data_IF_028878011731
#
_entry.id   IF_028878011731
#
_cell.length_a   1.000
_cell.length_b   1.000
_cell.length_c   1.000
_cell.angle_alpha   90.00
_cell.angle_beta   90.00
_cell.angle_gamma   90.00
#
_symmetry.space_group_name_H-M   'P 1'
#
loop_
_entity.id
_entity.type
_entity.pdbx_description
1 polymer ?
#
# COMPACT_ATOMS: atom_id res chain seq x y z
N UNK A 1 -26.34 22.42 -51.28
CA UNK A 1 -25.99 21.56 -51.83
C UNK A 1 -25.93 20.87 -50.55
N UNK A 2 -27.21 20.06 -49.71
CA UNK A 2 -27.33 18.80 -49.05
C UNK A 2 -26.19 18.54 -48.31
N UNK A 3 -26.57 18.62 -46.58
CA UNK A 3 -26.20 18.45 -45.42
C UNK A 3 -26.85 16.83 -45.61
N UNK A 4 -26.29 15.81 -44.82
CA UNK A 4 -27.26 14.77 -44.49
C UNK A 4 -27.37 14.99 -43.10
N UNK A 5 -28.77 14.19 -42.70
CA UNK A 5 -29.25 13.51 -41.39
C UNK A 5 -28.53 13.28 -40.69
N UNK A 6 -28.83 13.40 -39.58
CA UNK A 6 -28.74 12.95 -38.03
C UNK A 6 -29.67 11.81 -37.96
N UNK A 7 -29.00 10.48 -38.41
CA UNK A 7 -29.47 9.21 -37.85
C UNK A 7 -29.86 8.88 -36.41
N UNK A 8 -30.54 8.82 -35.43
CA UNK A 8 -31.11 8.49 -34.51
C UNK A 8 -30.44 6.94 -34.44
N UNK A 9 -29.49 6.26 -33.43
CA UNK A 9 -29.62 5.00 -32.96
C UNK A 9 -31.23 4.62 -32.36
N UNK A 10 -31.10 3.57 -33.07
CA UNK A 10 -32.72 2.48 -32.39
C UNK A 10 -32.74 2.01 -30.81
N UNK A 11 -32.68 2.59 -29.95
CA UNK A 11 -32.94 2.00 -28.48
C UNK A 11 -33.39 0.91 -28.94
N UNK A 12 -33.35 -0.02 -28.09
CA UNK A 12 -33.75 -1.39 -27.55
C UNK A 12 -33.79 -2.49 -28.51
N UNK A 13 -32.38 -3.33 -28.67
CA UNK A 13 -32.22 -4.97 -28.77
C UNK A 13 -31.75 -4.86 -27.31
N UNK A 14 -32.63 -5.81 -26.59
CA UNK A 14 -32.17 -6.80 -25.75
C UNK A 14 -31.11 -7.91 -26.24
N UNK A 15 -30.23 -7.87 -26.38
CA UNK A 15 -28.90 -8.92 -26.78
C UNK A 15 -29.60 -10.27 -25.39
N UNK A 16 -29.97 -10.97 -25.89
CA UNK A 16 -30.54 -12.06 -25.15
C UNK A 16 -29.63 -13.17 -25.61
N UNK A 17 -28.66 -13.04 -26.24
CA UNK A 17 -27.51 -14.04 -26.34
C UNK A 17 -26.19 -14.00 -25.37
N UNK A 18 -26.88 -13.04 -24.48
CA UNK A 18 -25.88 -13.12 -22.76
C UNK A 18 -26.26 -13.48 -22.09
N UNK A 19 -25.62 -14.82 -21.91
CA UNK A 19 -26.35 -15.50 -20.54
C UNK A 19 -25.73 -15.42 -19.24
N UNK A 20 -27.03 -15.29 -18.24
CA UNK A 20 -26.95 -14.65 -17.30
C UNK A 20 -25.79 -14.96 -16.46
N UNK A 21 -25.15 -14.10 -15.87
CA UNK A 21 -23.75 -14.14 -14.21
C UNK A 21 -24.30 -14.69 -13.75
N UNK A 22 -24.16 -16.10 -13.72
CA UNK A 22 -24.89 -16.82 -12.70
C UNK A 22 -23.47 -18.38 -12.87
N UNK A 23 -23.11 -18.62 -11.56
CA UNK A 23 -22.02 -19.77 -11.07
C UNK A 23 -21.99 -20.27 -12.67
N UNK A 24 -20.76 -20.26 -13.57
CA UNK A 24 -20.33 -21.37 -14.24
C UNK A 24 -19.36 -21.77 -13.22
N UNK A 25 -18.80 -23.20 -12.78
CA UNK A 25 -18.14 -23.82 -12.63
C UNK A 25 -16.76 -23.54 -13.67
N UNK A 26 -16.20 -22.95 -12.94
CA UNK A 26 -14.13 -22.69 -13.67
C UNK A 26 -14.13 -23.72 -14.35
N UNK A 27 -13.93 -23.88 -15.57
CA UNK A 27 -13.34 -25.13 -16.58
C UNK A 27 -11.88 -25.34 -16.33
N UNK A 28 -11.07 -23.92 -15.81
CA UNK A 28 -10.05 -24.04 -15.81
C UNK A 28 -9.35 -24.50 -14.17
N UNK A 29 -10.37 -24.80 -13.06
CA UNK A 29 -10.18 -24.99 -12.02
C UNK A 29 -8.73 -26.02 -12.03
N UNK A 30 -8.76 -26.83 -12.43
CA UNK A 30 -7.67 -28.15 -12.55
C UNK A 30 -6.49 -27.79 -12.82
N UNK A 31 -6.29 -26.78 -13.99
CA UNK A 31 -4.93 -26.12 -14.49
C UNK A 31 -4.44 -25.01 -13.92
N UNK A 32 -4.78 -24.65 -12.84
CA UNK A 32 -4.96 -23.39 -12.04
C UNK A 32 -2.91 -23.97 -10.69
N UNK A 33 -2.30 -23.34 -11.08
CA UNK A 33 -0.93 -23.13 -10.17
C UNK A 33 -1.64 -23.20 -9.18
N UNK A 34 -1.02 -24.10 -8.08
CA UNK A 34 -0.97 -23.67 -6.65
C UNK A 34 -1.29 -22.63 -5.70
N UNK A 35 -0.44 -21.43 -6.25
CA UNK A 35 -0.62 -20.39 -6.02
C UNK A 35 -1.93 -19.40 -6.53
N UNK A 36 -1.69 -19.60 -7.73
CA UNK A 36 -3.33 -19.20 -7.84
C UNK A 36 -4.59 -19.40 -7.40
N UNK A 37 -4.56 -20.95 -7.03
CA UNK A 37 -5.99 -20.96 -5.98
C UNK A 37 -5.51 -20.61 -4.82
N UNK A 38 -5.03 -20.13 -4.01
CA UNK A 38 -5.11 -19.04 -2.68
C UNK A 38 -5.38 -17.67 -3.23
N UNK A 39 -5.18 -17.13 -4.42
CA UNK A 39 -5.49 -15.76 -4.70
C UNK A 39 -6.99 -15.52 -4.26
N UNK A 40 -7.31 -14.42 -3.65
CA UNK A 40 -8.85 -14.12 -3.41
C UNK A 40 -8.20 -12.10 -3.89
N UNK A 41 -9.62 -11.57 -4.00
CA UNK A 41 -9.68 -10.46 -3.67
C UNK A 41 -9.69 -9.62 -2.63
N UNK A 42 -8.93 -8.96 -2.94
CA UNK A 42 -8.15 -7.91 -1.46
C UNK A 42 -9.76 -7.48 -0.81
N UNK A 43 -9.70 -7.72 0.51
CA UNK A 43 -11.26 -7.11 1.27
C UNK A 43 -11.27 -5.10 0.77
N UNK A 44 -10.55 -4.65 0.64
CA UNK A 44 -9.81 -2.99 -0.46
C UNK A 44 -10.41 -3.02 -1.49
N UNK A 45 -10.23 -4.22 -2.85
CA UNK A 45 -10.97 -4.64 -3.72
C UNK A 45 -12.40 -4.40 -3.68
N UNK A 46 -12.94 -5.41 -2.93
CA UNK A 46 -14.22 -5.66 -2.40
C UNK A 46 -15.18 -4.22 -2.40
N UNK A 47 -14.50 -3.28 -1.20
CA UNK A 47 -15.05 -2.12 -0.63
C UNK A 47 -15.18 -1.04 -1.72
N UNK A 48 -13.76 -0.95 -3.13
CA UNK A 48 -13.82 -0.03 -3.75
C UNK A 48 -15.04 0.30 -4.86
N UNK A 49 -15.90 -0.54 -4.78
CA UNK A 49 -16.87 -0.57 -5.55
C UNK A 49 -18.24 -0.24 -5.04
N UNK A 50 -18.44 -0.10 -3.34
CA UNK A 50 -19.19 0.32 -2.71
C UNK A 50 -18.50 2.04 -2.49
N UNK A 51 -17.20 2.15 -2.14
CA UNK A 51 -17.03 3.58 -1.89
C UNK A 51 -16.53 4.07 -2.75
N UNK A 52 -16.79 4.30 -3.98
CA UNK A 52 -17.35 5.19 -5.36
C UNK A 52 -18.16 5.99 -5.45
N UNK A 53 -19.41 4.80 -4.60
CA UNK A 53 -20.84 5.82 -4.91
C UNK A 53 -20.67 7.42 -3.96
N UNK A 54 -21.40 7.99 -4.90
CA UNK A 54 -21.32 9.72 -4.24
C UNK A 54 -22.03 9.57 -2.77
N UNK A 55 -22.62 9.08 -2.33
CA UNK A 55 -23.62 8.89 -1.05
C UNK A 55 -23.08 8.24 -0.10
N UNK A 56 -21.53 7.64 -0.17
CA UNK A 56 -20.64 6.73 0.28
C UNK A 56 -19.77 8.00 0.76
N UNK A 57 -18.86 8.09 2.23
CA UNK A 57 -18.14 9.02 2.20
C UNK A 57 -16.82 7.42 2.66
N UNK A 58 -16.17 7.77 2.08
CA UNK A 58 -15.26 6.82 2.05
C UNK A 58 -13.65 7.38 2.49
N UNK A 59 -13.63 6.63 3.59
CA UNK A 59 -12.37 7.20 4.60
C UNK A 59 -11.89 5.78 4.40
N UNK A 60 -11.89 4.78 3.33
CA UNK A 60 -10.99 3.36 2.83
C UNK A 60 -9.72 3.38 1.79
N UNK A 61 -10.20 4.26 0.85
CA UNK A 61 -8.64 4.78 -0.41
C UNK A 61 -7.66 5.30 0.42
N UNK A 62 -6.91 5.16 -0.54
CA UNK A 62 -5.41 5.54 -0.32
C UNK A 62 -4.97 6.76 -1.38
N UNK A 63 -5.94 7.10 -2.17
CA UNK A 63 -5.81 7.73 -3.61
C UNK A 63 -5.34 9.41 -3.49
N UNK A 64 -4.35 9.97 -3.78
CA UNK A 64 -4.07 11.11 -3.94
C UNK A 64 -4.65 12.30 -4.62
N UNK A 65 -4.92 13.63 -4.06
CA UNK A 65 -5.91 14.54 -4.77
C UNK A 65 -5.55 15.58 -5.87
N UNK A 66 -5.53 14.51 -6.85
CA UNK A 66 -4.82 15.24 -7.84
C UNK A 66 -5.40 16.77 -8.62
N UNK A 67 -6.60 16.63 -8.13
CA UNK A 67 -7.54 17.93 -8.61
C UNK A 67 -6.47 19.33 -7.88
N UNK A 68 -5.42 19.27 -6.79
CA UNK A 68 -4.66 19.94 -6.55
C UNK A 68 -3.10 20.61 -7.43
N UNK A 69 -3.14 19.41 -8.35
CA UNK A 69 -2.21 19.92 -9.72
C UNK A 69 -2.88 20.46 -10.57
N UNK A 70 -1.70 21.40 -11.26
CA UNK A 70 -1.86 22.63 -12.27
C UNK A 70 -2.14 21.63 -13.76
N UNK A 71 -3.63 21.46 -13.87
CA UNK A 71 -3.92 19.92 -15.03
C UNK A 71 -3.34 20.54 -15.90
N UNK A 72 -4.18 21.92 -16.38
CA UNK A 72 -3.99 22.54 -18.05
C UNK A 72 -2.26 22.55 -17.96
N UNK A 73 -1.44 23.40 -17.36
CA UNK A 73 0.02 23.10 -17.38
C UNK A 73 0.50 21.66 -17.97
N UNK A 74 -0.18 20.71 -16.67
CA UNK A 74 0.79 19.53 -17.06
C UNK A 74 0.00 18.96 -18.97
N UNK A 75 -1.25 19.27 -19.06
CA UNK A 75 -1.68 19.39 -20.42
C UNK A 75 -0.86 19.48 -21.48
N UNK A 76 -0.47 21.08 -21.45
CA UNK A 76 0.52 21.48 -22.45
C UNK A 76 1.92 20.66 -22.49
N UNK A 77 2.09 20.92 -21.44
CA UNK A 77 3.54 20.03 -20.81
C UNK A 77 3.80 18.44 -21.87
N UNK A 78 2.66 17.96 -21.31
CA UNK A 78 2.67 16.07 -22.57
C UNK A 78 2.28 16.43 -23.81
N UNK A 79 1.37 17.78 -24.34
CA UNK A 79 1.24 18.13 -25.48
C UNK A 79 2.57 18.49 -26.17
N UNK A 80 3.11 19.33 -25.67
CA UNK A 80 4.72 19.50 -26.10
C UNK A 80 5.66 18.23 -26.27
N UNK A 81 5.50 17.28 -25.17
CA UNK A 81 6.08 16.18 -25.22
C UNK A 81 5.71 15.23 -26.17
N UNK A 82 4.28 14.99 -27.11
CA UNK A 82 4.06 14.34 -27.95
C UNK A 82 4.73 15.03 -29.07
N UNK A 83 4.68 16.12 -29.09
CA UNK A 83 4.66 16.89 -30.45
C UNK A 83 6.51 17.02 -30.89
N UNK A 84 7.18 17.04 -29.54
CA UNK A 84 8.51 17.52 -30.11
C UNK A 84 9.58 16.53 -29.80
N UNK A 85 9.12 14.75 -29.06
CA UNK A 85 9.25 14.16 -28.89
C UNK A 85 8.92 12.73 -28.69
N UNK A 86 7.92 12.99 -29.38
CA UNK A 86 6.74 12.12 -30.12
C UNK A 86 7.06 9.99 -30.17
N UNK A 87 8.50 10.27 -31.38
CA UNK A 87 9.02 9.12 -31.79
C UNK A 87 9.83 8.70 -30.73
N UNK A 88 10.26 9.13 -29.78
CA UNK A 88 10.95 8.64 -28.51
C UNK A 88 10.06 8.21 -27.67
N UNK A 89 8.90 8.89 -27.13
CA UNK A 89 8.42 8.91 -25.95
C UNK A 89 6.86 7.61 -25.99
N UNK A 90 6.81 7.31 -27.56
CA UNK A 90 5.65 6.41 -28.25
C UNK A 90 6.50 4.86 -28.31
N UNK A 91 8.03 4.81 -28.42
CA UNK A 91 8.53 4.19 -28.59
C UNK A 91 8.81 2.68 -27.37
N UNK A 92 9.55 1.84 -27.62
CA UNK A 92 9.90 1.29 -26.61
C UNK A 92 11.14 2.17 -26.04
N UNK A 93 11.56 1.62 -24.63
CA UNK A 93 12.66 1.96 -24.01
C UNK A 93 13.89 0.94 -23.68
N UNK A 94 14.39 1.42 -22.53
CA UNK A 94 15.60 0.37 -21.81
C UNK A 94 14.57 -0.22 -20.81
N UNK A 95 15.15 -1.51 -20.26
CA UNK A 95 14.55 -2.08 -19.25
C UNK A 95 14.74 -1.73 -18.03
N UNK A 96 15.78 -0.85 -17.88
CA UNK A 96 16.31 -0.17 -16.66
C UNK A 96 15.16 0.69 -16.99
N UNK A 97 14.83 1.74 -17.62
CA UNK A 97 14.00 2.92 -17.27
C UNK A 97 14.79 3.77 -18.07
N UNK A 98 14.58 5.17 -18.34
CA UNK A 98 15.39 6.35 -19.27
C UNK A 98 15.83 6.88 -18.32
N UNK A 99 17.04 6.98 -19.24
CA UNK A 99 18.45 7.74 -18.66
C UNK A 99 17.78 9.08 -17.58
N UNK A 100 17.63 9.35 -18.55
CA UNK A 100 17.13 11.11 -18.00
C UNK A 100 15.87 11.55 -16.99
N UNK A 101 15.35 10.24 -16.84
CA UNK A 101 14.63 10.46 -15.32
C UNK A 101 15.56 9.06 -14.47
N UNK A 102 16.09 8.96 -14.90
CA UNK A 102 17.29 8.48 -13.31
C UNK A 102 17.78 9.26 -12.84
N UNK A 103 18.35 9.99 -14.09
CA UNK A 103 19.35 11.02 -13.71
C UNK A 103 18.69 11.82 -12.40
N UNK A 104 17.48 12.26 -12.96
CA UNK A 104 16.55 12.83 -12.01
C UNK A 104 16.20 12.34 -10.91
N UNK A 105 15.75 11.11 -10.25
CA UNK A 105 15.81 10.50 -9.58
C UNK A 105 17.12 10.37 -8.54
N UNK A 106 17.95 9.89 -8.89
CA UNK A 106 19.47 10.18 -8.70
C UNK A 106 19.47 11.73 -8.29
N UNK A 107 19.97 12.49 -8.84
CA UNK A 107 20.32 13.66 -8.53
C UNK A 107 19.60 14.70 -8.39
N UNK A 108 18.21 14.52 -8.10
CA UNK A 108 17.18 15.34 -7.61
C UNK A 108 16.54 14.75 -6.16
N UNK A 109 15.84 13.54 -6.42
CA UNK A 109 14.94 12.87 -5.84
C UNK A 109 15.53 12.54 -4.30
N UNK A 110 16.89 11.59 -4.83
CA UNK A 110 17.23 10.98 -3.47
C UNK A 110 18.26 11.45 -2.42
N UNK A 111 19.31 13.21 -3.18
CA UNK A 111 19.43 13.58 -1.97
C UNK A 111 18.52 14.29 -1.14
N UNK A 112 17.20 14.58 -1.42
CA UNK A 112 16.37 15.18 -0.25
C UNK A 112 15.81 14.29 0.72
N UNK A 113 15.79 12.67 0.49
CA UNK A 113 15.94 12.03 1.51
C UNK A 113 17.54 11.01 2.10
N UNK A 114 18.16 11.87 1.94
CA UNK A 114 19.88 11.77 2.54
C UNK A 114 20.51 10.68 1.67
N UNK A 115 20.00 10.43 0.73
CA UNK A 115 20.69 9.07 -0.18
C UNK A 115 21.77 9.76 -1.48
N UNK A 116 22.81 9.09 -1.31
CA UNK A 116 23.66 9.05 -2.47
C UNK A 116 23.45 8.18 -3.66
N UNK A 117 23.05 8.08 -4.47
CA UNK A 117 22.91 7.17 -5.91
C UNK A 117 23.68 7.72 -6.86
N UNK A 118 24.09 6.61 -7.58
CA UNK A 118 24.74 6.52 -9.43
C UNK A 118 23.07 6.41 -9.87
N UNK A 119 22.85 6.91 -11.10
CA UNK A 119 21.94 7.34 -11.72
C UNK A 119 21.43 5.44 -12.30
N UNK A 120 22.62 4.72 -12.37
CA UNK A 120 22.80 3.52 -12.55
C UNK A 120 22.43 2.57 -11.42
N UNK A 121 21.78 2.92 -10.67
CA UNK A 121 21.60 2.12 -9.35
C UNK A 121 20.21 2.35 -9.35
N UNK A 122 19.66 3.06 -10.08
CA UNK A 122 18.44 3.17 -10.23
C UNK A 122 17.56 2.47 -11.61
N UNK A 123 16.80 1.77 -11.11
CA UNK A 123 15.96 0.78 -11.54
C UNK A 123 14.35 1.52 -11.51
N UNK A 124 13.98 1.94 -13.12
CA UNK A 124 12.18 2.63 -12.65
C UNK A 124 11.47 1.04 -13.34
N UNK A 125 10.35 1.08 -12.97
CA UNK A 125 9.62 0.43 -12.40
C UNK A 125 7.91 0.64 -12.34
N UNK A 126 7.32 -0.30 -13.14
CA UNK A 126 5.61 0.14 -13.09
C UNK A 126 5.28 0.69 -11.88
N UNK A 127 5.04 1.67 -10.88
CA UNK A 127 5.37 2.08 -9.61
C UNK A 127 6.00 1.04 -8.31
N UNK A 128 5.64 1.54 -7.54
CA UNK A 128 6.56 0.56 -6.17
C UNK A 128 6.19 -0.58 -5.89
N UNK A 129 4.38 -1.17 -6.55
CA UNK A 129 4.40 -2.13 -6.23
C UNK A 129 4.02 -3.04 -7.35
N UNK A 130 4.67 -2.78 -8.87
CA UNK A 130 5.96 -3.83 -9.24
C UNK A 130 7.47 -4.08 -8.92
N UNK A 131 8.02 -2.86 -7.53
CA UNK A 131 9.16 -2.65 -7.78
C UNK A 131 9.14 -4.30 -6.35
N UNK A 132 8.06 -3.81 -5.40
CA UNK A 132 7.83 -4.76 -4.15
C UNK A 132 7.62 -6.48 -5.09
N UNK A 133 6.78 -6.62 -6.31
CA UNK A 133 6.64 -7.64 -7.19
C UNK A 133 7.90 -8.09 -7.45
N UNK A 134 9.19 -7.41 -8.08
CA UNK A 134 10.21 -7.63 -8.32
C UNK A 134 11.26 -8.37 -7.67
N UNK A 135 11.41 -7.46 -6.45
CA UNK A 135 12.33 -7.85 -5.27
C UNK A 135 12.02 -8.90 -4.62
N UNK A 136 10.51 -9.38 -4.63
CA UNK A 136 10.40 -10.57 -3.90
C UNK A 136 10.52 -11.81 -4.79
N UNK A 137 10.50 -11.80 -6.16
CA UNK A 137 10.57 -12.46 -7.68
C UNK A 137 11.90 -13.17 -7.52
N UNK A 138 12.92 -12.09 -7.25
CA UNK A 138 14.67 -12.62 -7.42
C UNK A 138 15.12 -12.93 -6.13
N UNK A 139 14.67 -12.48 -4.82
CA UNK A 139 15.12 -12.70 -3.22
C UNK A 139 14.23 -14.36 -2.96
N UNK A 140 13.02 -14.56 -3.04
CA UNK A 140 12.50 -15.64 -2.44
C UNK A 140 12.00 -16.65 -3.43
N UNK A 141 12.05 -18.13 -2.83
CA UNK A 141 11.44 -18.69 -3.50
C UNK A 141 10.24 -19.66 -2.55
N UNK A 142 9.50 -20.18 -3.13
CA UNK A 142 8.22 -20.65 -2.17
C UNK A 142 8.49 -21.23 -0.79
N UNK A 143 7.54 -21.24 0.06
CA UNK A 143 8.23 -21.39 1.69
C UNK A 143 9.34 -20.56 2.65
N UNK A 144 9.75 -19.37 1.71
CA UNK A 144 10.71 -18.52 2.37
C UNK A 144 10.31 -17.42 3.30
N UNK A 145 10.91 -17.12 3.91
CA UNK A 145 10.80 -16.04 5.40
C UNK A 145 10.67 -14.47 5.05
N UNK A 146 10.05 -13.65 4.95
CA UNK A 146 9.99 -12.36 5.62
C UNK A 146 9.86 -11.81 6.66
N UNK A 147 10.31 -10.94 6.87
CA UNK A 147 9.80 -10.23 8.38
C UNK A 147 8.92 -8.39 8.11
N UNK A 148 8.27 -8.66 8.42
CA UNK A 148 7.18 -7.23 8.68
C UNK A 148 6.85 -6.77 9.24
N UNK A 149 6.62 -5.59 9.36
CA UNK A 149 5.96 -4.94 10.89
C UNK A 149 4.34 -5.22 10.99
N UNK A 150 3.62 -5.13 12.31
CA UNK A 150 2.71 -5.63 12.32
C UNK A 150 1.78 -4.53 12.85
N UNK A 151 1.25 -3.66 12.62
CA UNK A 151 0.15 -4.62 10.93
C UNK A 151 1.09 -3.75 9.76
N UNK A 152 0.69 -4.17 8.33
CA UNK A 152 2.03 -3.91 7.27
C UNK A 152 1.39 -3.82 6.08
N UNK A 153 1.53 -2.97 4.97
CA UNK A 153 1.11 -2.50 3.75
C UNK A 153 0.42 -4.16 3.08
N UNK A 154 -0.87 -3.61 3.14
CA UNK A 154 -1.65 -4.84 2.48
C UNK A 154 -1.25 -5.38 1.00
N UNK A 155 -0.86 -4.13 -0.13
CA UNK A 155 -0.08 -4.53 -1.24
C UNK A 155 1.17 -5.34 -1.53
N UNK A 156 2.14 -5.02 0.08
CA UNK A 156 3.34 -6.06 0.30
C UNK A 156 2.62 -7.17 0.14
N UNK A 157 1.91 -7.39 1.70
CA UNK A 157 1.54 -9.09 1.96
C UNK A 157 0.74 -9.78 0.66
N UNK A 158 0.22 -9.17 -0.29
CA UNK A 158 -0.53 -9.26 -1.18
C UNK A 158 0.70 -10.32 -2.66
N UNK A 159 1.44 -9.50 -2.55
CA UNK A 159 2.79 -9.60 -3.29
C UNK A 159 3.44 -11.02 -2.44
N UNK A 160 4.19 -10.91 -1.18
CA UNK A 160 4.24 -12.28 -0.53
C UNK A 160 3.57 -13.29 -0.62
N UNK A 161 2.32 -13.13 -0.52
CA UNK A 161 1.40 -14.47 -0.61
C UNK A 161 1.41 -14.94 -2.82
N UNK A 162 1.58 -13.89 -3.23
CA UNK A 162 1.37 -14.37 -4.85
C UNK A 162 2.72 -15.40 -4.56
N UNK A 163 4.13 -15.03 -4.36
CA UNK A 163 4.85 -16.13 -4.15
C UNK A 163 5.08 -17.38 -3.13
N UNK A 164 3.97 -17.33 -2.45
CA UNK A 164 4.10 -18.59 -1.51
C UNK A 164 4.59 -17.74 -0.24
N UNK A 165 5.71 -16.85 -0.10
CA UNK A 165 6.30 -16.51 0.75
C UNK A 165 5.39 -16.19 1.75
N UNK A 166 6.54 -17.21 3.21
CA UNK A 166 5.95 -16.88 4.67
C UNK A 166 6.06 -15.10 5.60
N UNK A 167 5.13 -14.49 6.15
CA UNK A 167 5.36 -13.11 6.87
C UNK A 167 5.56 -13.73 8.02
N UNK A 168 6.63 -13.14 8.74
CA UNK A 168 6.74 -13.19 10.54
C UNK A 168 6.63 -11.55 10.80
N UNK A 169 5.64 -11.49 11.69
CA UNK A 169 5.13 -10.16 11.86
C UNK A 169 5.88 -9.76 13.12
N UNK A 170 6.54 -8.43 13.19
CA UNK A 170 6.85 -7.78 13.98
C UNK A 170 6.08 -7.19 14.55
N UNK A 171 6.35 -6.64 15.73
CA UNK A 171 5.08 -5.75 16.72
C UNK A 171 5.67 -4.02 16.34
N UNK A 172 4.84 -3.40 16.02
CA UNK A 172 5.27 -1.99 15.98
C UNK A 172 4.89 -1.03 17.66
N UNK A 173 5.12 -0.13 17.95
CA UNK A 173 4.91 1.41 19.15
C UNK A 173 4.05 2.49 18.46
N UNK A 174 4.29 3.43 18.59
CA UNK A 174 3.93 4.84 18.42
C UNK A 174 5.21 5.51 17.79
N UNK A 175 6.65 4.93 17.54
CA UNK A 175 7.71 5.00 16.89
C UNK A 175 7.70 3.92 15.93
N UNK A 176 7.19 2.75 15.63
CA UNK A 176 7.12 1.98 14.22
C UNK A 176 7.97 0.94 14.63
N UNK A 177 8.17 0.35 13.98
CA UNK A 177 8.96 -0.94 14.70
C UNK A 177 9.52 -1.15 15.04
N UNK A 178 9.37 -2.13 16.53
CA UNK A 178 10.39 -2.53 17.75
C UNK A 178 11.44 -3.24 17.89
N UNK A 179 12.56 -2.88 17.74
CA UNK A 179 13.94 -3.16 17.82
C UNK A 179 13.99 -4.58 18.94
N UNK A 180 13.58 -4.23 19.91
CA UNK A 180 13.50 -5.93 20.81
C UNK A 180 12.85 -7.49 20.44
N UNK A 181 11.56 -6.72 19.91
CA UNK A 181 11.01 -7.43 19.15
C UNK A 181 11.27 -8.12 17.78
N UNK A 182 12.09 -7.63 16.97
CA UNK A 182 13.03 -7.56 15.83
C UNK A 182 14.06 -8.39 16.40
N UNK A 183 15.15 -8.68 17.06
CA UNK A 183 15.79 -8.97 18.05
C UNK A 183 15.25 -10.66 18.24
N UNK A 184 14.22 -10.59 18.85
CA UNK A 184 13.66 -11.60 19.18
C UNK A 184 13.34 -12.71 18.20
N UNK A 185 12.31 -12.21 17.14
CA UNK A 185 12.43 -12.34 15.59
C UNK A 185 13.34 -12.84 15.41
N UNK A 186 14.09 -12.46 15.05
CA UNK A 186 15.51 -13.24 14.29
C UNK A 186 16.08 -14.29 15.37
N UNK A 187 16.49 -13.77 16.26
CA UNK A 187 16.93 -15.31 17.11
C UNK A 187 16.20 -16.16 17.38
N UNK A 188 14.82 -16.22 17.19
CA UNK A 188 13.59 -17.60 17.60
C UNK A 188 13.78 -17.95 15.84
N UNK A 189 13.89 -17.25 15.26
CA UNK A 189 14.16 -17.90 13.27
C UNK A 189 15.67 -18.49 13.69
N UNK A 190 16.42 -18.13 14.11
CA UNK A 190 18.12 -18.51 13.86
C UNK A 190 18.21 -19.63 14.57
N UNK A 191 17.21 -19.78 15.94
CA UNK A 191 17.75 -21.22 16.45
C UNK A 191 16.52 -21.97 15.74
N UNK A 192 15.18 -22.15 15.17
CA UNK A 192 15.26 -22.72 14.08
C UNK A 192 15.48 -23.19 12.77
N UNK A 193 16.83 -23.04 12.81
CA UNK A 193 17.60 -22.93 11.41
C UNK A 193 16.90 -22.08 10.46
N UNK A 194 16.03 -21.07 10.29
CA UNK A 194 16.05 -20.41 9.34
C UNK A 194 16.06 -18.62 9.35
N UNK A 195 16.71 -17.93 8.11
CA UNK A 195 16.75 -16.94 7.74
C UNK A 195 15.66 -16.42 6.93
N UNK A 196 15.40 -14.75 7.62
CA UNK A 196 14.74 -14.31 6.65
C UNK A 196 15.44 -13.58 5.25
N UNK A 197 14.81 -13.87 4.34
CA UNK A 197 14.95 -13.03 3.13
C UNK A 197 15.23 -11.64 2.72
N UNK A 198 14.96 -10.74 3.75
CA UNK A 198 14.82 -9.34 4.11
C UNK A 198 13.75 -9.16 5.01
N UNK A 199 14.06 -8.03 6.09
CA UNK A 199 13.10 -7.13 6.48
C UNK A 199 12.51 -6.11 5.60
N UNK A 200 10.80 -5.86 5.31
CA UNK A 200 10.17 -4.89 4.85
C UNK A 200 9.81 -4.06 6.12
N UNK A 201 9.41 -2.87 5.56
CA UNK A 201 9.19 -1.48 6.47
C UNK A 201 9.12 -0.35 5.65
N UNK A 202 7.96 0.25 6.19
CA UNK A 202 7.76 1.65 5.84
C UNK A 202 7.93 3.22 6.23
N UNK A 203 9.57 2.96 6.74
CA UNK A 203 9.07 3.56 7.96
C UNK A 203 9.17 4.92 8.04
N UNK A 204 8.05 6.25 7.21
CA UNK A 204 8.06 7.07 7.03
C UNK A 204 6.73 7.37 6.66
N UNK A 205 5.82 8.09 7.72
CA UNK A 205 4.19 8.21 7.64
C UNK A 205 3.82 6.92 7.47
N UNK A 206 3.61 5.38 8.24
CA UNK A 206 3.32 4.71 7.37
C UNK A 206 2.21 3.97 7.27
N UNK A 207 1.77 2.79 6.79
CA UNK A 207 1.00 2.41 5.95
C UNK A 207 0.42 1.05 6.88
N UNK A 208 -0.25 0.80 7.45
CA UNK A 208 -1.66 1.92 7.92
C UNK A 208 -1.50 2.48 9.17
N UNK A 209 -0.77 2.63 9.56
CA UNK A 209 -0.03 3.25 10.97
C UNK A 209 -0.05 4.25 11.53
N UNK A 210 0.13 5.41 9.94
CA UNK A 210 0.65 6.54 10.11
C UNK A 210 1.65 6.95 11.02
N UNK A 211 2.50 6.03 11.78
CA UNK A 211 4.13 6.82 12.78
C UNK A 211 4.76 6.68 11.53
N UNK A 212 6.06 7.04 12.07
CA UNK A 212 7.24 7.35 11.28
C UNK A 212 8.28 6.79 12.65
N UNK A 213 9.70 6.16 11.86
CA UNK A 213 10.52 6.02 12.69
C UNK A 213 11.29 6.93 13.09
N UNK A 214 11.78 7.28 14.68
CA UNK A 214 12.48 8.17 14.69
C UNK A 214 14.40 7.65 14.16
N UNK A 215 14.86 8.73 14.59
CA UNK A 215 16.74 8.75 13.69
C UNK A 215 17.35 7.38 14.55
N UNK A 216 17.32 7.47 15.74
CA UNK A 216 17.92 6.46 16.91
C UNK A 216 16.90 4.91 16.65
N UNK A 217 15.43 5.14 16.39
CA UNK A 217 15.05 3.73 15.98
C UNK A 217 15.24 2.94 14.40
N UNK A 218 15.70 4.02 13.56
CA UNK A 218 16.08 3.74 12.30
C UNK A 218 17.84 2.87 12.35
N UNK A 219 18.80 3.68 13.41
CA UNK A 219 19.61 3.14 13.25
C UNK A 219 19.91 1.74 14.24
N UNK A 220 19.05 1.40 15.36
CA UNK A 220 18.87 0.46 16.14
C UNK A 220 18.52 -0.57 14.88
N UNK A 221 17.17 -0.81 13.83
CA UNK A 221 16.88 -1.59 13.59
C UNK A 221 18.15 -1.73 11.90
N UNK A 222 18.37 -0.90 11.45
CA UNK A 222 19.65 -1.27 10.69
C UNK A 222 21.35 -2.26 11.23
N UNK A 223 21.53 -1.53 12.49
CA UNK A 223 22.57 -2.47 13.64
C UNK A 223 21.91 -3.69 13.52
N UNK A 224 20.83 -4.12 13.70
CA UNK A 224 20.02 -5.41 13.95
C UNK A 224 20.10 -6.20 12.88
N UNK A 225 19.79 -5.47 11.55
CA UNK A 225 19.64 -6.06 10.70
C UNK A 225 21.07 -6.80 9.85
N UNK A 226 22.02 -5.76 10.26
CA UNK A 226 23.61 -5.87 9.96
C UNK A 226 23.95 -7.35 10.51
N UNK A 227 23.83 -6.99 12.21
CA UNK A 227 24.37 -8.40 13.06
C UNK A 227 23.94 -9.58 12.38
N UNK A 228 22.73 -9.76 12.11
CA UNK A 228 21.84 -10.86 11.65
C UNK A 228 22.06 -11.17 9.98
N UNK A 229 22.60 -10.16 9.16
CA UNK A 229 22.72 -10.10 7.94
C UNK A 229 22.18 -10.12 6.98
N UNK A 230 20.66 -9.89 7.44
CA UNK A 230 19.44 -9.58 6.80
C UNK A 230 18.99 -8.11 5.61
N UNK A 231 18.87 -8.04 5.02
CA UNK A 231 18.84 -7.15 3.94
C UNK A 231 17.65 -6.40 4.45
N UNK A 232 17.58 -5.27 4.46
CA UNK A 232 16.02 -4.28 4.63
C UNK A 232 15.62 -4.07 3.10
N UNK A 233 14.28 -3.94 3.09
CA UNK A 233 12.90 -3.23 1.72
C UNK A 233 12.64 -2.39 2.15
N UNK A 234 13.22 -1.43 2.03
CA UNK A 234 12.48 0.01 2.41
C UNK A 234 11.40 0.85 1.95
N UNK A 235 10.44 0.65 1.78
CA UNK A 235 9.47 1.44 0.79
C UNK A 235 9.14 2.78 1.27
N UNK A 236 9.32 3.77 0.26
CA UNK A 236 8.96 4.94 0.86
C UNK A 236 8.63 5.69 0.11
N UNK A 237 6.99 5.51 0.07
CA UNK A 237 6.20 6.45 -1.06
C UNK A 237 5.76 8.05 -0.14
N UNK A 238 5.54 7.91 1.29
CA UNK A 238 4.90 9.10 1.76
C UNK A 238 6.01 10.11 2.34
N UNK A 239 7.59 9.46 2.38
CA UNK A 239 8.62 10.42 3.06
C UNK A 239 8.64 11.75 2.68
N UNK A 240 7.79 11.99 1.65
CA UNK A 240 8.34 13.69 1.38
C UNK A 240 6.88 14.14 1.58
N UNK A 241 5.86 14.16 2.25
CA UNK A 241 4.87 14.09 2.69
C UNK A 241 4.33 14.94 4.20
N UNK A 242 5.88 15.02 4.88
CA UNK A 242 5.28 15.39 5.98
C UNK A 242 5.10 16.64 5.95
N UNK A 243 3.79 17.06 7.65
CA UNK A 243 3.25 18.12 7.17
C UNK A 243 4.24 19.45 8.51
N UNK A 244 5.49 19.09 8.82
CA UNK A 244 5.59 20.27 9.30
C UNK A 244 7.20 20.65 8.31
N UNK A 245 7.25 19.94 7.33
CA UNK A 245 7.91 19.93 6.43
C UNK A 245 9.49 19.57 6.36
N UNK A 246 9.80 18.41 7.30
CA UNK A 246 11.12 17.96 7.68
C UNK A 246 10.69 16.64 6.40
N UNK A 247 11.82 16.16 6.20
CA UNK A 247 11.79 15.18 4.99
C UNK A 247 12.60 14.01 6.28
N UNK A 248 12.20 13.11 6.36
CA UNK A 248 13.12 11.70 7.05
C UNK A 248 14.15 11.11 6.27
N UNK A 249 15.26 11.19 6.81
CA UNK A 249 16.53 10.18 6.33
C UNK A 249 16.13 9.13 5.95
N UNK A 250 16.24 8.76 4.78
CA UNK A 250 16.06 6.88 4.44
C UNK A 250 17.02 5.93 5.30
N UNK A 251 16.52 4.86 5.41
CA UNK A 251 17.27 3.76 6.18
C UNK A 251 18.74 3.64 5.04
N UNK A 252 18.66 3.63 3.86
CA UNK A 252 19.44 3.59 2.51
C UNK A 252 20.09 4.43 2.46
N UNK A 253 20.24 5.49 3.05
CA UNK A 253 21.11 6.75 3.61
C UNK A 253 22.51 6.38 4.28
N UNK A 254 22.14 5.33 5.34
CA UNK A 254 23.00 4.91 6.15
C UNK A 254 23.40 3.19 6.11
N UNK A 255 23.03 2.98 5.31
CA UNK A 255 23.50 1.33 4.44
C UNK A 255 23.03 0.99 3.03
N UNK A 256 24.08 1.68 2.21
CA UNK A 256 24.20 1.38 1.34
C UNK A 256 24.34 -0.34 0.46
N UNK A 257 24.69 -0.89 1.21
CA UNK A 257 24.71 -2.23 0.54
C UNK A 257 23.90 -3.43 1.14
N UNK A 258 23.27 -3.33 2.29
CA UNK A 258 21.82 -3.62 2.88
C UNK A 258 20.82 -3.45 2.72
N UNK A 259 20.65 -2.18 2.16
CA UNK A 259 19.09 -1.42 2.32
C UNK A 259 18.89 -1.53 0.38
N UNK A 260 17.71 -2.22 0.10
CA UNK A 260 16.92 -1.82 -1.05
C UNK A 260 15.98 -0.47 -0.99
N UNK A 261 16.06 0.14 -1.50
CA UNK A 261 14.63 1.70 -0.94
C UNK A 261 14.18 1.83 -2.87
N UNK A 262 12.70 1.93 -2.25
CA UNK A 262 11.46 1.75 -3.12
C UNK A 262 10.76 3.52 -2.83
N UNK A 263 10.59 3.98 -4.30
CA UNK A 263 10.20 4.98 -3.97
C UNK A 263 9.36 5.47 -5.53
N UNK A 264 8.54 6.15 -5.13
CA UNK A 264 7.27 6.57 -6.36
C UNK A 264 6.82 7.69 -6.61
N UNK A 265 6.39 8.26 -7.71
CA UNK A 265 5.66 9.21 -8.05
C UNK A 265 4.37 9.30 -7.66
N UNK A 266 3.67 8.22 -7.42
CA UNK A 266 2.28 8.06 -7.09
C UNK A 266 1.54 8.64 -5.98
N UNK A 267 2.53 9.62 -5.08
CA UNK A 267 1.51 10.40 -4.00
C UNK A 267 2.05 11.45 -3.99
N UNK A 268 3.35 11.64 -4.53
CA UNK A 268 3.89 13.09 -4.82
C UNK A 268 3.64 13.98 -6.15
N UNK A 269 3.22 13.36 -7.22
CA UNK A 269 2.49 13.69 -8.63
C UNK A 269 1.07 13.20 -9.04
N UNK A 270 1.31 12.20 -10.11
CA UNK A 270 0.20 11.44 -10.75
C UNK A 270 0.25 9.89 -10.23
N UNK A 271 -0.46 8.98 -9.29
CA UNK A 271 -0.92 8.01 -9.66
C UNK A 271 -1.09 6.92 -11.19
N UNK A 272 -1.35 7.72 -12.05
CA UNK A 272 -1.88 7.30 -12.69
C UNK A 272 -1.06 6.87 -14.07
N UNK A 273 0.39 7.58 -14.00
CA UNK A 273 1.03 7.48 -14.87
C UNK A 273 2.31 6.10 -14.57
N UNK A 274 1.81 5.50 -13.34
CA UNK A 274 2.87 4.41 -12.62
C UNK A 274 4.18 4.28 -12.66
N UNK A 275 5.02 5.34 -12.18
CA UNK A 275 6.22 5.41 -12.43
C UNK A 275 6.55 5.20 -10.82
N UNK A 276 7.37 4.54 -10.40
CA UNK A 276 7.99 4.23 -9.46
C UNK A 276 9.42 3.78 -9.83
N UNK A 277 10.50 3.32 -8.68
CA UNK A 277 11.57 3.16 -9.00
C UNK A 277 12.37 2.16 -7.62
N UNK A 278 13.51 1.46 -7.85
CA UNK A 278 14.03 0.95 -6.73
C UNK A 278 15.58 1.35 -6.89
N UNK A 279 15.94 1.82 -5.84
CA UNK A 279 17.81 1.65 -5.52
C UNK A 279 18.38 1.14 -4.99
N UNK A 280 19.56 -0.24 -5.41
CA UNK A 280 19.70 -1.21 -5.05
C UNK A 280 21.15 -1.16 -5.27
N UNK A 281 21.80 -2.24 -4.97
CA UNK A 281 23.59 -2.42 -5.08
C UNK A 281 23.79 -3.23 -6.73
N UNK A 282 24.49 -3.05 -7.14
CA UNK A 282 24.73 -3.93 -8.65
C UNK A 282 24.35 -4.52 -8.78
N UNK A 283 24.37 -5.59 -8.15
CA UNK A 283 24.37 -7.32 -8.23
C UNK A 283 23.12 -7.44 -8.77
N UNK A 284 21.90 -6.73 -7.05
CA UNK A 284 20.59 -7.25 -7.60
C UNK A 284 19.98 -6.59 -8.11
N UNK A 285 20.58 -5.04 -9.25
CA UNK A 285 19.88 -4.23 -9.56
C UNK A 285 19.87 -5.08 -11.28
N UNK A 286 20.91 -5.23 -11.48
CA UNK A 286 21.54 -6.38 -12.72
C UNK A 286 20.02 -7.56 -12.62
N UNK A 287 19.88 -7.91 -11.51
CA UNK A 287 18.68 -9.25 -11.13
C UNK A 287 17.17 -8.49 -11.95
N UNK A 288 17.22 -7.28 -11.27
CA UNK A 288 15.88 -6.31 -11.00
C UNK A 288 15.92 -6.10 -12.73
N UNK A 289 16.59 -5.47 -13.62
CA UNK A 289 16.59 -5.70 -14.97
C UNK A 289 15.90 -6.09 -15.98
N UNK A 290 16.74 -7.29 -15.64
CA UNK A 290 16.45 -8.95 -16.37
C UNK A 290 15.05 -9.25 -15.68
N UNK A 291 14.25 -9.47 -14.72
CA UNK A 291 13.15 -9.56 -14.07
C UNK A 291 12.09 -8.72 -14.73
N UNK A 292 12.65 -7.67 -14.28
CA UNK A 292 11.39 -6.10 -15.72
C UNK A 292 11.02 -6.48 -16.77
N UNK A 293 12.41 -6.94 -17.26
CA UNK A 293 11.80 -7.27 -19.14
C UNK A 293 11.74 -8.63 -18.90
N UNK A 294 11.88 -9.60 -18.14
CA UNK A 294 10.83 -10.76 -18.53
C UNK A 294 9.51 -10.54 -18.18
N UNK A 295 9.05 -9.37 -17.33
CA UNK A 295 7.68 -9.07 -17.02
C UNK A 295 6.86 -8.00 -17.77
N UNK A 296 7.76 -7.01 -18.30
CA UNK A 296 7.04 -5.63 -18.88
C UNK A 296 7.96 -5.34 -20.22
N UNK A 297 8.68 -6.33 -20.77
CA UNK A 297 9.86 -5.71 -21.31
C UNK A 297 10.61 -4.12 -21.19
N UNK A 298 9.74 -2.99 -21.15
CA UNK A 298 10.29 -1.74 -20.43
C UNK A 298 8.94 -1.49 -20.12
N UNK A 299 8.95 -0.37 -18.85
CA UNK A 299 8.20 0.52 -18.49
C UNK A 299 8.32 1.48 -19.17
N UNK A 300 6.85 2.05 -19.68
CA UNK A 300 5.99 3.01 -20.43
C UNK A 300 7.10 4.45 -20.62
N UNK A 301 7.68 4.23 -21.34
CA UNK A 301 8.56 5.60 -22.00
C UNK A 301 7.71 6.72 -21.90
N UNK A 302 6.30 7.17 -22.54
CA UNK A 302 5.67 8.31 -22.15
C UNK A 302 5.52 8.63 -20.62
N UNK A 303 5.12 7.39 -20.06
CA UNK A 303 4.83 8.16 -18.80
C UNK A 303 6.37 8.49 -18.09
N UNK A 304 7.39 7.83 -18.47
CA UNK A 304 9.09 8.40 -17.88
C UNK A 304 9.08 9.78 -18.43
N UNK A 305 9.08 9.82 -19.87
CA UNK A 305 9.20 10.71 -20.16
C UNK A 305 8.61 12.26 -19.40
N UNK A 306 7.16 12.06 -19.44
CA UNK A 306 5.74 12.97 -19.21
C UNK A 306 6.55 13.33 -17.71
N UNK A 307 7.09 12.41 -16.53
CA UNK A 307 7.35 12.74 -15.41
C UNK A 307 8.63 13.67 -15.20
N UNK A 308 9.49 12.91 -16.42
CA UNK A 308 11.38 13.65 -16.13
C UNK A 308 10.85 15.18 -17.21
N UNK A 309 9.99 15.50 -17.81
CA UNK A 309 9.46 16.77 -18.27
C UNK A 309 8.78 17.60 -17.65
N UNK A 310 7.84 17.13 -16.18
CA UNK A 310 7.02 17.72 -15.67
C UNK A 310 8.36 18.13 -14.35
N UNK A 311 9.25 17.18 -13.80
CA UNK A 311 10.44 18.08 -13.28
C UNK A 311 11.35 18.81 -13.78
N UNK A 312 11.71 19.02 -14.72
CA UNK A 312 12.07 19.78 -15.08
C UNK A 312 11.56 21.16 -15.77
N UNK A 313 9.93 21.27 -15.82
CA UNK A 313 9.53 22.52 -16.19
C UNK A 313 8.53 23.12 -15.71
N UNK A 314 8.22 21.90 -14.58
CA UNK A 314 7.04 22.64 -13.52
C UNK A 314 7.79 22.59 -12.00
N UNK A 315 7.38 23.31 -11.22
CA UNK A 315 8.13 24.08 -10.04
C UNK A 315 6.77 22.46 -8.97
N UNK A 316 7.66 21.23 -9.19
CA UNK A 316 6.93 19.97 -8.69
C UNK A 316 7.32 20.15 -7.19
N UNK A 317 8.45 20.62 -6.40
CA UNK A 317 8.56 20.67 -4.94
C UNK A 317 7.51 21.62 -4.42
N UNK A 318 6.90 23.11 -5.08
CA UNK A 318 6.30 23.57 -4.94
C UNK A 318 4.96 22.73 -4.68
N UNK A 319 4.98 22.04 -5.80
CA UNK A 319 3.46 21.36 -5.38
C UNK A 319 3.36 20.28 -4.51
N UNK A 320 4.56 19.86 -4.04
CA UNK A 320 4.51 19.07 -3.16
C UNK A 320 4.32 19.12 -1.26
N UNK A 321 4.86 20.89 -1.44
CA UNK A 321 4.27 21.44 -0.17
C UNK A 321 2.54 21.69 0.14
N UNK A 322 2.07 22.16 -1.55
CA UNK A 322 0.45 22.20 -1.45
C UNK A 322 -0.24 21.02 -1.27
N UNK A 323 0.49 19.86 -1.82
CA UNK A 323 0.09 18.61 -1.08
C UNK A 323 -0.27 18.01 0.36
N UNK A 324 1.28 18.57 1.01
CA UNK A 324 0.99 18.56 2.85
C UNK A 324 0.31 19.64 3.04
N UNK A 325 0.28 21.15 2.49
CA UNK A 325 -1.30 21.68 3.47
C UNK A 325 -2.77 20.94 3.05
N UNK A 326 -3.11 20.79 2.08
CA UNK A 326 -4.48 20.03 1.95
C UNK A 326 -4.74 18.64 2.77
N UNK A 327 -3.55 17.71 2.40
CA UNK A 327 -3.30 16.45 3.34
C UNK A 327 -3.42 17.19 5.14
N UNK A 328 -2.97 17.61 5.66
CA UNK A 328 -2.37 18.78 6.89
C UNK A 328 -4.30 18.90 7.38
N UNK A 329 -4.95 19.89 6.42
CA UNK A 329 -5.75 20.44 6.76
C UNK A 329 -6.90 19.39 7.08
N UNK A 330 -6.67 18.19 5.90
CA UNK A 330 -8.16 16.82 6.07
C UNK A 330 -7.27 15.87 7.40
N UNK A 331 -6.30 16.18 7.56
CA UNK A 331 -6.17 15.13 9.08
C UNK A 331 -5.95 15.99 10.20
N UNK A 332 -6.36 17.18 10.21
CA UNK A 332 -6.69 17.89 11.29
C UNK A 332 -7.97 17.99 11.36
N UNK A 333 -8.50 18.00 10.85
CA UNK A 333 -10.49 17.49 10.19
C UNK A 333 -10.85 16.33 10.84
N UNK A 334 -10.09 15.03 10.45
CA UNK A 334 -10.32 14.14 10.88
C UNK A 334 -10.06 13.78 12.36
N UNK A 335 -9.09 14.04 13.09
CA UNK A 335 -8.21 14.18 14.62
C UNK A 335 -9.13 14.88 15.20
N UNK A 336 -9.68 16.10 15.00
CA UNK A 336 -10.85 16.73 15.49
C UNK A 336 -12.41 15.98 15.93
N UNK A 337 -12.51 15.55 14.63
CA UNK A 337 -13.74 14.76 14.38
C UNK A 337 -13.75 13.74 15.52
N UNK A 338 -12.89 12.60 15.31
CA UNK A 338 -12.34 11.52 16.37
C UNK A 338 -12.45 12.14 17.85
N UNK A 339 -11.90 13.09 18.18
CA UNK A 339 -11.56 13.80 19.58
C UNK A 339 -13.29 14.10 19.65
N UNK A 340 -14.22 14.61 19.37
CA UNK A 340 -15.12 15.02 19.65
C UNK A 340 -16.37 13.76 19.63
N UNK A 341 -16.60 13.10 18.67
CA UNK A 341 -17.70 12.23 18.48
C UNK A 341 -17.13 10.62 18.60
N UNK A 342 -15.99 10.03 18.69
CA UNK A 342 -15.73 8.89 18.87
C UNK A 342 -15.82 8.15 20.39
N UNK A 343 -16.82 7.12 20.42
CA UNK A 343 -16.72 6.42 21.99
C UNK A 343 -15.93 6.56 22.75
N UNK A 344 -15.44 6.28 24.43
CA UNK A 344 -14.80 6.17 25.69
C UNK A 344 -13.81 5.14 25.12
N UNK A 345 -12.96 4.60 25.55
CA UNK A 345 -12.08 3.02 24.69
C UNK A 345 -11.52 3.17 23.51
N UNK A 346 -12.16 3.97 22.58
CA UNK A 346 -11.42 4.00 21.39
C UNK A 346 -10.09 4.98 21.48
N UNK A 347 -9.26 4.45 20.36
CA UNK A 347 -7.60 5.11 20.60
C UNK A 347 -6.95 5.07 18.97
N UNK A 348 -6.36 5.92 18.79
CA UNK A 348 -5.80 6.20 17.24
C UNK A 348 -4.76 7.21 17.31
N UNK A 349 -4.04 6.62 16.03
CA UNK A 349 -2.64 7.28 15.92
C UNK A 349 -2.42 8.90 15.58
N UNK A 350 -1.49 9.61 15.82
CA UNK A 350 -1.66 11.06 15.51
C UNK A 350 -0.41 10.89 14.39
N UNK A 351 -0.75 10.92 12.70
CA UNK A 351 0.10 11.25 11.99
C UNK A 351 0.50 12.48 11.72
N UNK A 352 2.09 12.59 11.45
CA UNK A 352 2.81 13.86 11.34
C UNK A 352 2.73 14.20 9.55
N UNK A 353 2.35 13.35 8.83
CA UNK A 353 2.29 13.09 7.56
C UNK A 353 1.72 11.85 6.97
N UNK A 354 1.69 11.85 5.66
CA UNK A 354 1.03 10.40 4.64
C UNK A 354 -0.39 10.49 4.55
N UNK A 355 -1.28 9.55 4.77
CA UNK A 355 -2.64 9.23 4.74
C UNK A 355 -3.20 8.72 5.54
N UNK A 356 -3.02 8.38 6.50
CA UNK A 356 -4.03 6.96 7.59
C UNK A 356 -3.70 7.47 9.05
N UNK A 357 -4.73 7.05 9.61
CA UNK A 357 -4.43 7.04 10.96
C UNK A 357 -5.21 5.93 11.46
N UNK A 358 -4.83 5.20 12.35
CA UNK A 358 -5.41 3.84 12.69
C UNK A 358 -6.00 3.85 14.00
N UNK A 359 -7.13 3.16 13.82
CA UNK A 359 -8.08 3.36 15.14
C UNK A 359 -7.99 1.82 15.83
N UNK A 360 -8.35 1.80 17.00
CA UNK A 360 -8.29 0.78 17.54
C UNK A 360 -9.46 1.14 18.62
N UNK A 361 -10.71 0.21 18.17
CA UNK A 361 -12.22 0.20 18.55
C UNK A 361 -12.14 -0.16 20.23
N UNK A 362 -12.83 -0.24 20.99
CA UNK A 362 -13.66 -0.49 22.43
C UNK A 362 -13.27 -2.34 22.19
N UNK A 363 -13.29 -2.42 23.25
CA UNK A 363 -12.76 -4.24 23.55
C UNK A 363 -14.28 -4.90 22.82
N UNK A 364 -14.35 -5.84 22.71
CA UNK A 364 -15.27 -6.75 22.53
C UNK A 364 -15.86 -6.26 20.27
N UNK A 365 -15.38 -5.58 20.25
CA UNK A 365 -15.82 -4.80 18.90
C UNK A 365 -14.80 -5.70 17.65
N UNK A 366 -15.60 -6.06 16.82
CA UNK A 366 -14.80 -6.63 15.41
C UNK A 366 -14.93 -6.05 14.63
N UNK A 367 -13.22 -5.14 13.84
CA UNK A 367 -14.19 -3.67 12.74
C UNK A 367 -14.22 -4.68 11.35
N UNK A 368 -14.38 -6.10 11.23
CA UNK A 368 -13.96 -7.18 10.02
C UNK A 368 -16.15 -6.94 9.93
N UNK A 369 -16.59 -7.44 11.15
CA UNK A 369 -17.70 -7.76 11.51
C UNK A 369 -19.00 -6.54 11.50
N UNK A 370 -18.12 -5.53 11.84
CA UNK A 370 -19.11 -4.31 11.83
C UNK A 370 -19.17 -3.69 10.27
N UNK A 371 -18.50 -3.91 9.23
CA UNK A 371 -17.74 -3.24 7.79
C UNK A 371 -19.37 -3.42 7.27
N UNK A 372 -20.11 -4.30 7.12
CA UNK A 372 -21.48 -4.65 6.64
C UNK A 372 -22.05 -3.75 6.67
N UNK A 373 -22.62 -2.77 8.18
CA UNK A 373 -23.14 -1.93 9.01
C UNK A 373 -22.86 -0.47 8.94
N UNK A 374 -21.11 -0.29 8.63
CA UNK A 374 -20.69 0.81 8.14
C UNK A 374 -21.17 1.59 6.09
N UNK A 375 -20.84 0.45 6.08
CA UNK A 375 -21.78 0.72 4.67
C UNK A 375 -22.92 0.80 4.36
N UNK A 376 -23.86 0.18 5.29
CA UNK A 376 -25.14 0.63 5.15
C UNK A 376 -25.47 1.75 5.75
N UNK A 377 -24.55 2.42 6.72
CA UNK A 377 -24.44 3.61 7.27
C UNK A 377 -23.73 4.64 6.37
N UNK A 378 -23.26 4.77 5.21
CA UNK A 378 -22.76 4.88 3.83
C UNK A 378 -21.67 5.64 4.18
N UNK A 379 -20.73 4.95 5.47
CA UNK A 379 -19.68 4.65 5.05
C UNK A 379 -18.26 4.00 5.10
N UNK A 380 -17.37 4.09 4.69
CA UNK A 380 -16.21 3.34 3.97
C UNK A 380 -14.99 2.99 5.01
N UNK A 381 -14.53 2.36 5.73
CA UNK A 381 -12.90 2.03 6.10
C UNK A 381 -12.51 0.95 5.69
N UNK A 382 -11.22 0.61 6.45
CA UNK A 382 -10.23 -0.68 5.64
C UNK A 382 -10.98 -1.69 7.20
N UNK A 383 -10.40 -2.69 7.46
CA UNK A 383 -10.69 -3.35 8.54
C UNK A 383 -9.11 -4.09 8.93
N UNK A 384 -8.71 -3.89 10.15
CA UNK A 384 -7.70 -4.00 10.67
C UNK A 384 -7.01 -5.35 10.11
N UNK A 385 -8.01 -6.33 10.18
CA UNK A 385 -7.82 -7.76 9.52
C UNK A 385 -6.84 -8.01 8.37
N UNK A 386 -7.29 -7.05 7.39
CA UNK A 386 -6.09 -6.84 5.71
C UNK A 386 -5.07 -6.49 5.93
N UNK A 387 -4.38 -5.56 6.83
CA UNK A 387 -3.19 -5.84 7.47
C UNK A 387 -2.32 -6.59 7.75
N UNK A 388 -2.91 -7.71 8.06
CA UNK A 388 -2.31 -8.86 8.83
C UNK A 388 -2.00 -10.29 7.85
N UNK A 389 -0.85 -10.67 7.62
CA UNK A 389 -1.05 -12.16 7.40
C UNK A 389 -1.57 -13.27 7.95
N UNK A 390 -1.64 -14.82 7.35
CA UNK A 390 -2.03 -16.04 7.81
C UNK A 390 -3.17 -15.63 9.32
N UNK A 391 -2.19 -16.50 10.55
CA UNK A 391 -2.86 -16.53 11.89
C UNK A 391 -2.75 -14.79 12.66
N UNK A 392 -1.77 -13.91 12.16
CA UNK A 392 -1.69 -12.77 12.49
C UNK A 392 -3.20 -11.67 12.72
N UNK A 393 -3.86 -12.37 11.63
CA UNK A 393 -5.26 -11.33 11.10
C UNK A 393 -5.93 -11.44 12.21
N UNK A 394 -5.46 -12.26 13.82
CA UNK A 394 -6.61 -12.20 15.19
C UNK A 394 -6.04 -10.74 15.76
N UNK A 395 -5.42 -9.90 15.04
CA UNK A 395 -4.34 -9.16 16.01
C UNK A 395 -4.86 -7.23 15.15
N UNK A 396 -5.64 -7.32 14.12
CA UNK A 396 -6.14 -7.05 13.22
C UNK A 396 -8.24 -6.67 14.03
N UNK A 397 -8.22 -7.62 14.39
CA UNK A 397 -9.99 -7.67 14.51
C UNK A 397 -10.27 -6.00 15.28
N UNK A 398 -9.68 -6.00 16.25
CA UNK A 398 -10.29 -4.05 17.06
C UNK A 398 -10.04 -3.14 16.17
N UNK A 399 -9.26 -3.12 14.95
CA UNK A 399 -8.98 -2.17 14.19
C UNK A 399 -9.18 -1.95 13.11
N UNK A 400 -8.86 -0.46 12.59
CA UNK A 400 -9.51 -0.12 11.20
C UNK A 400 -8.64 0.84 10.62
N UNK A 401 -8.08 1.39 9.74
CA UNK A 401 -7.51 2.61 8.97
C UNK A 401 -8.54 3.38 8.48
N UNK A 402 -8.30 4.43 8.63
CA UNK A 402 -8.80 5.90 8.15
C UNK A 402 -7.82 6.12 7.47
N UNK A 403 -8.17 7.00 6.15
CA UNK A 403 -7.75 8.16 5.01
C UNK A 403 -8.49 8.85 4.94
N UNK A 404 -7.81 10.07 5.01
CA UNK A 404 -7.85 11.52 5.05
C UNK A 404 -7.57 12.05 3.82
N UNK A 405 -6.84 11.36 2.85
CA UNK A 405 -5.92 12.10 1.77
C UNK A 405 -7.13 12.34 0.75
N UNK A 406 -8.48 11.91 0.63
CA UNK A 406 -9.03 12.30 -0.99
C UNK A 406 -10.36 12.98 -0.19
N UNK A 407 -11.38 12.75 0.80
CA UNK A 407 -12.48 13.62 1.22
C UNK A 407 -12.23 14.66 1.40
N UNK A 408 -12.97 15.79 1.31
CA UNK A 408 -12.82 17.13 1.54
C UNK A 408 -13.04 17.11 3.52
N UNK A 409 -12.62 18.36 4.41
CA UNK A 409 -12.79 17.96 5.70
C UNK A 409 -13.81 18.00 6.15
N UNK A 410 -15.26 18.51 5.56
CA UNK A 410 -16.94 18.77 5.98
C UNK A 410 -17.05 16.94 5.82
N UNK A 411 -16.66 16.75 4.32
CA UNK A 411 -17.08 14.55 4.21
C UNK A 411 -16.28 14.06 5.18
N UNK A 412 -15.07 14.19 5.82
CA UNK A 412 -14.01 13.80 6.64
C UNK A 412 -15.20 13.68 7.87
N UNK A 413 -15.63 14.97 8.65
CA UNK A 413 -16.23 15.01 9.72
C UNK A 413 -17.62 14.79 9.55
N UNK A 414 -18.49 14.41 8.21
CA UNK A 414 -19.58 13.40 8.10
C UNK A 414 -19.40 12.27 8.22
N UNK A 415 -18.22 12.00 7.57
CA UNK A 415 -17.80 9.97 7.73
C UNK A 415 -17.30 9.92 9.14
N UNK A 416 -16.69 10.70 10.24
CA UNK A 416 -16.94 10.13 11.49
C UNK A 416 -17.81 10.21 12.22
N UNK A 417 -18.76 11.20 11.87
CA UNK A 417 -20.19 10.87 12.88
C UNK A 417 -20.80 9.68 12.48
N UNK A 418 -20.91 9.06 11.38
CA UNK A 418 -21.56 7.62 10.93
C UNK A 418 -21.20 6.96 11.62
N UNK A 419 -19.54 6.91 11.52
CA UNK A 419 -18.86 5.98 11.99
C UNK A 419 -19.02 5.88 13.80
N UNK A 420 -19.52 6.55 14.11
CA UNK A 420 -19.73 6.75 15.89
C UNK A 420 -20.54 6.23 16.12
N UNK A 421 -21.50 6.44 15.28
CA UNK A 421 -23.14 5.97 15.36
C UNK A 421 -22.97 4.70 15.30
N UNK A 422 -22.17 4.22 14.53
CA UNK A 422 -22.03 2.29 14.07
C UNK A 422 -21.53 2.16 15.48
N UNK A 423 -20.11 2.28 15.36
CA UNK A 423 -19.64 1.81 16.74
C UNK A 423 -20.19 1.82 18.34
N UNK A 424 -21.03 3.18 18.37
CA UNK A 424 -22.30 3.22 19.21
C UNK A 424 -23.59 2.29 19.28
N UNK A 425 -23.77 1.58 18.34
CA UNK A 425 -25.00 0.63 17.91
C UNK A 425 -24.22 -0.74 18.39
N UNK A 426 -22.74 -0.79 18.09
CA UNK A 426 -22.25 -1.95 18.48
C UNK A 426 -21.67 -2.25 19.43
N UNK A 427 -21.31 -0.84 20.36
CA UNK A 427 -21.64 -1.40 22.05
C UNK A 427 -23.00 -1.50 22.82
N UNK A 428 -24.04 -1.42 22.04
CA UNK A 428 -25.53 -1.26 22.70
C UNK A 428 -25.47 -2.90 22.28
N UNK A 429 -25.09 -3.12 21.28
CA UNK A 429 -25.50 -5.01 20.91
C UNK A 429 -24.78 -5.59 21.94
N UNK A 430 -23.33 -5.29 22.32
CA UNK A 430 -22.56 -6.03 23.06
C UNK A 430 -22.70 -6.00 24.49
N UNK A 431 -23.38 -4.57 24.74
CA UNK A 431 -24.26 -4.53 26.27
C UNK A 431 -24.95 -5.13 26.32
N UNK A 432 -26.06 -5.66 25.39
CA UNK A 432 -27.52 -5.98 25.93
C UNK A 432 -26.66 -7.97 25.79
N UNK A 433 -26.44 -8.37 24.38
CA UNK A 433 -26.24 -10.03 24.38
C UNK A 433 -25.16 -10.34 24.81
N UNK A 434 -23.89 -9.56 25.32
CA UNK A 434 -22.42 -9.74 25.63
C UNK A 434 -21.87 -10.40 24.51
N UNK A 435 -20.30 -10.34 24.57
CA UNK A 435 -19.53 -10.35 23.34
C UNK A 435 -20.16 -11.70 22.72
N UNK A 436 -20.61 -12.00 20.86
CA UNK A 436 -20.53 -12.56 20.19
C UNK A 436 -19.28 -14.03 20.55
N UNK A 437 -19.95 -14.82 20.93
CA UNK A 437 -19.37 -15.89 20.95
C UNK A 437 -18.85 -16.74 20.30
N UNK A 438 -17.68 -16.56 19.53
CA UNK A 438 -16.41 -17.13 18.49
C UNK A 438 -16.64 -18.50 18.84
N UNK A 439 -17.62 -19.10 17.89
CA UNK A 439 -17.58 -20.81 17.94
C UNK A 439 -16.19 -21.20 18.51
N UNK A 440 -16.04 -21.44 19.61
CA UNK A 440 -14.53 -22.15 19.70
C UNK A 440 -14.74 -23.63 19.26
N UNK A 441 -13.55 -24.08 18.39
CA UNK A 441 -12.76 -24.93 17.86
C UNK A 441 -13.14 -25.52 18.98
N UNK A 442 -14.06 -26.36 19.75
CA UNK A 442 -14.04 -27.43 20.73
C UNK A 442 -14.17 -29.13 19.93
N UNK A 443 -13.09 -29.13 18.68
CA UNK A 443 -12.84 -30.21 18.30
C UNK A 443 -12.04 -30.75 19.29
N UNK A 444 -11.92 -31.46 20.02
CA UNK A 444 -10.94 -32.31 20.61
C UNK A 444 -11.17 -33.57 19.68
N UNK A 445 -10.19 -34.34 19.31
CA UNK A 445 -9.63 -35.34 18.85
C UNK A 445 -9.95 -36.78 19.58
N UNK A 446 -11.28 -37.38 19.01
CA UNK A 446 -12.12 -38.42 19.86
C UNK A 446 -10.78 -39.47 19.50
N UNK A 447 -10.25 -40.26 20.40
CA UNK A 447 -9.08 -41.49 19.79
C UNK A 447 -9.86 -42.22 18.92
N UNK A 448 -9.35 -42.51 18.19
CA UNK A 448 -8.70 -43.78 17.12
C UNK A 448 -8.16 -44.63 17.42
N UNK A 449 -8.91 -45.99 17.46
CA UNK A 449 -7.84 -47.06 17.68
C UNK A 449 -7.22 -47.46 16.75
N UNK A 450 -5.79 -47.36 16.62
CA UNK A 450 -5.07 -48.37 15.57
C UNK A 450 -5.51 -49.43 15.27
N UNK A 451 -5.16 -49.83 13.78
CA UNK A 451 -5.25 -51.22 13.40
C UNK A 451 -4.36 -52.15 14.14
N UNK A 452 -4.96 -53.09 14.61
CA UNK A 452 -4.03 -54.49 15.11
C UNK A 452 -2.83 -54.63 14.21
N UNK A 453 -1.67 -55.37 14.50
CA UNK A 453 -0.64 -56.31 13.57
C UNK A 453 -1.16 -57.35 13.10
N UNK A 454 -1.03 -58.00 12.12
CA UNK A 454 -1.06 -58.88 11.96
C UNK A 454 -0.22 -59.43 9.96
#
# INVERSE_FOLDING_TARGET
>A
MDSPSSGARPEGANDESRPPRGSRLDPFLSAYAARARSMTASEIRALFSVASRPEVVSLAGGMPYVSALALDSIGESFGALISQRGAESLQYGSGQGHVELRDQIAGLLMPLVGVHAHPDDVVVTVGSQQALDLVTRILCDPGDIVVAEAPSYVGALSVFAAYEVAVEHVAMDDEGLVPEALRERFAALAAAGRRPKFVYTVPSFHNPAGVTQGPARRTEILTLCQEFGVPVLEDDPYGLLGFDGVVPRALRADDHDGVLYLGSFSKTFAPGLRVGWVVAPHGVREKLVLAAEASVLCPSSFAQLAVSSYLTTQPWWDQVKVFREVYRERRDALLEAMAAMLPEGTTWTVPGGGFYSWVTLPEGIDATAMLPRAVTARVAYVPGTAFYAGHAKVLGRRSLRLSYCYPEPERIREGVRRLAAVIEEELDVLATFGPATTASDSGTPSDVPGPATA
#
